data_IF_611852897500
#
_entry.id   IF_611852897500
#
_cell.length_a   1.000
_cell.length_b   1.000
_cell.length_c   1.000
_cell.angle_alpha   90.00
_cell.angle_beta   90.00
_cell.angle_gamma   90.00
#
_symmetry.space_group_name_H-M   'P 1'
#
loop_
_entity.id
_entity.type
_entity.pdbx_description
1 polymer ?
#
# COMPACT_ATOMS: atom_id res chain seq x y z
N UNK A 1 18.46 0.85 10.20
CA UNK A 1 17.22 1.52 10.16
C UNK A 1 16.95 3.29 10.05
N UNK A 2 18.41 3.68 10.59
CA UNK A 2 18.56 5.32 9.78
C UNK A 2 18.18 5.43 8.36
N UNK A 3 18.06 4.67 7.44
CA UNK A 3 17.70 4.53 5.61
C UNK A 3 16.56 4.83 5.45
N UNK A 4 15.95 3.87 6.38
CA UNK A 4 14.25 3.64 6.02
C UNK A 4 13.88 4.91 7.03
N UNK A 5 14.09 5.69 7.58
CA UNK A 5 14.21 7.06 8.13
C UNK A 5 13.86 8.04 7.20
N UNK A 6 15.43 8.21 6.77
CA UNK A 6 15.04 9.30 5.33
C UNK A 6 14.44 8.91 4.45
N UNK A 7 14.14 7.98 4.15
CA UNK A 7 12.99 7.82 3.01
C UNK A 7 11.72 8.25 3.89
N UNK A 8 11.46 7.56 4.66
CA UNK A 8 10.16 8.04 5.35
C UNK A 8 9.80 9.58 5.61
N UNK A 9 10.84 10.72 6.19
CA UNK A 9 10.64 11.86 6.29
C UNK A 9 10.12 12.58 4.44
N UNK A 10 11.44 12.14 3.37
CA UNK A 10 11.07 12.58 2.36
C UNK A 10 9.65 12.59 1.88
N UNK A 11 9.48 11.18 2.17
CA UNK A 11 8.19 10.83 1.67
C UNK A 11 6.78 11.70 2.00
N UNK A 12 7.15 11.86 3.09
CA UNK A 12 6.23 12.69 4.45
C UNK A 12 5.90 13.93 3.78
N UNK A 13 7.51 14.97 3.63
CA UNK A 13 7.47 16.12 3.18
C UNK A 13 6.85 16.05 1.90
N UNK A 14 7.59 15.26 0.82
CA UNK A 14 6.77 15.76 -0.50
C UNK A 14 5.13 15.41 -1.08
N UNK A 15 4.46 14.10 -0.43
CA UNK A 15 3.43 13.97 -0.39
C UNK A 15 2.53 14.70 0.38
N UNK A 16 3.14 15.77 1.35
CA UNK A 16 2.61 15.96 2.84
C UNK A 16 1.29 14.93 3.70
N UNK A 17 1.42 13.76 3.60
CA UNK A 17 1.04 12.98 4.27
C UNK A 17 1.99 11.81 5.10
N UNK A 18 1.25 11.42 6.28
CA UNK A 18 1.96 9.95 6.81
C UNK A 18 2.68 9.21 5.44
N UNK A 19 3.51 8.69 5.82
CA UNK A 19 4.33 7.34 5.38
C UNK A 19 3.27 6.35 4.81
N UNK A 20 2.65 5.51 5.73
CA UNK A 20 1.28 4.92 6.23
C UNK A 20 0.41 4.72 5.35
N UNK A 21 -0.34 6.54 4.85
CA UNK A 21 -1.37 6.33 3.69
C UNK A 21 -1.14 6.48 2.89
N UNK A 22 0.35 7.33 2.44
CA UNK A 22 0.68 6.84 1.16
C UNK A 22 1.29 5.51 0.36
N UNK A 23 1.93 4.00 0.99
CA UNK A 23 1.87 3.51 1.00
C UNK A 23 0.83 2.51 0.70
N UNK A 24 -0.36 3.06 1.73
CA UNK A 24 -1.31 2.26 1.76
C UNK A 24 -2.59 2.66 0.59
N UNK A 25 -2.78 3.95 0.09
CA UNK A 25 -3.09 4.73 -1.29
C UNK A 25 -2.56 3.53 -2.44
N UNK A 26 -1.30 3.50 -2.64
CA UNK A 26 -0.86 2.85 -3.75
C UNK A 26 -0.83 1.20 -3.91
N UNK A 27 -0.86 0.52 -2.59
CA UNK A 27 -0.79 -1.08 -2.25
C UNK A 27 -1.91 -1.57 -2.13
N UNK A 28 -2.51 -0.91 -1.80
CA UNK A 28 -4.09 -1.10 -0.76
C UNK A 28 -5.65 -0.36 -2.31
N UNK A 29 -5.27 0.71 -2.48
CA UNK A 29 -6.12 1.70 -3.01
C UNK A 29 -6.45 1.11 -4.39
N UNK A 30 -4.82 1.93 -4.76
CA UNK A 30 -4.33 1.65 -6.43
C UNK A 30 -4.48 -0.20 -6.39
N UNK A 31 -4.00 -1.01 -5.80
CA UNK A 31 -3.20 -2.56 -5.80
C UNK A 31 -2.28 -2.42 -6.53
N UNK A 32 -1.65 -1.56 -6.59
CA UNK A 32 -0.52 -1.90 -7.17
C UNK A 32 0.88 -2.96 -6.51
N UNK A 33 1.30 -3.16 -7.23
CA UNK A 33 3.14 -4.01 -6.77
C UNK A 33 3.92 -3.23 -6.54
N UNK A 34 4.73 -3.92 -5.24
CA UNK A 34 5.56 -3.47 -4.47
C UNK A 34 6.64 -2.85 -5.69
N UNK A 35 7.14 -3.51 -6.55
CA UNK A 35 7.86 -3.08 -7.77
C UNK A 35 7.79 -1.88 -8.61
N UNK A 36 6.41 -1.42 -8.61
CA UNK A 36 5.60 -0.47 -9.70
C UNK A 36 5.24 0.80 -8.57
N UNK A 37 5.01 0.21 -7.06
CA UNK A 37 4.82 1.49 -6.31
C UNK A 37 6.29 2.33 -5.58
N UNK A 38 7.46 1.38 -5.61
CA UNK A 38 8.88 1.80 -5.45
C UNK A 38 9.54 2.65 -5.94
N UNK A 39 9.16 2.33 -7.69
CA UNK A 39 9.61 3.19 -9.11
C UNK A 39 8.55 4.66 -8.64
N UNK A 40 6.97 4.23 -8.53
CA UNK A 40 6.48 5.77 -8.37
C UNK A 40 7.24 6.82 -7.01
N UNK A 41 7.51 6.01 -5.92
CA UNK A 41 8.09 6.74 -5.03
C UNK A 41 9.48 7.30 -5.10
N UNK A 42 10.16 6.51 -6.03
CA UNK A 42 11.84 6.78 -5.97
C UNK A 42 12.80 6.03 -5.29
N UNK A 43 12.28 5.37 -4.37
CA UNK A 43 12.87 4.62 -3.22
C UNK A 43 12.94 3.17 -3.68
N UNK A 44 14.14 2.38 -3.20
CA UNK A 44 14.60 1.12 -3.30
C UNK A 44 13.23 0.66 -2.88
N UNK A 45 13.11 -0.99 -3.65
CA UNK A 45 11.97 -1.80 -3.44
C UNK A 45 12.36 -2.40 -2.02
N UNK A 46 13.27 -2.43 -1.67
CA UNK A 46 12.95 -3.12 -0.07
C UNK A 46 12.80 -1.98 1.20
N UNK A 47 12.74 -0.72 0.45
CA UNK A 47 12.28 0.12 1.85
C UNK A 47 10.80 0.26 1.27
N UNK A 48 10.26 -0.22 0.15
CA UNK A 48 9.09 -0.20 -0.17
C UNK A 48 8.46 -1.24 1.02
N UNK A 49 8.75 -2.53 0.80
CA UNK A 49 8.30 -3.94 0.91
C UNK A 49 8.61 -3.53 2.63
N UNK A 50 9.31 -3.28 3.07
CA UNK A 50 9.46 -2.62 4.91
C UNK A 50 8.78 -2.21 5.03
N UNK A 51 8.12 -0.61 4.58
CA UNK A 51 7.02 -0.19 5.05
C UNK A 51 5.48 -1.00 4.99
N UNK A 52 5.60 -1.73 3.94
CA UNK A 52 4.05 -2.72 3.62
C UNK A 52 4.36 -3.72 4.68
N UNK A 53 5.66 -4.50 5.26
CA UNK A 53 5.52 -5.38 6.57
C UNK A 53 5.30 -4.09 7.98
N UNK A 54 5.75 -3.60 8.13
CA UNK A 54 5.31 -2.42 9.22
C UNK A 54 4.08 -2.00 9.67
N UNK A 55 3.59 -1.43 8.48
CA UNK A 55 1.68 -0.97 8.78
C UNK A 55 0.76 -2.76 8.53
N UNK A 56 1.37 -3.78 8.63
CA UNK A 56 0.81 -5.29 8.10
C UNK A 56 -0.58 -4.64 7.03
N UNK A 57 0.27 -4.42 5.83
CA UNK A 57 -1.00 -3.74 4.79
C UNK A 57 -1.07 -4.60 3.82
N UNK A 58 -0.39 -5.46 3.75
CA UNK A 58 -0.25 -7.57 3.28
C UNK A 58 -1.60 -7.99 3.71
N UNK A 59 -1.96 -8.39 5.37
CA UNK A 59 -3.42 -8.06 5.59
C UNK A 59 -4.29 -7.53 5.00
N UNK A 60 -3.82 -6.41 5.43
CA UNK A 60 -5.47 -4.80 4.93
C UNK A 60 -5.56 -5.11 3.58
N UNK A 61 -4.89 -5.06 2.95
CA UNK A 61 -4.99 -5.54 1.16
C UNK A 61 -5.92 -7.24 1.28
N UNK A 62 -5.37 -7.77 1.93
CA UNK A 62 -6.24 -9.21 1.52
C UNK A 62 -7.55 -9.39 2.07
N UNK A 63 -7.84 -8.88 3.24
CA UNK A 63 -9.43 -8.62 3.74
C UNK A 63 -10.20 -7.49 2.87
N UNK A 64 -9.55 -6.58 2.24
CA UNK A 64 -10.13 -5.77 1.04
C UNK A 64 -10.67 -6.50 0.02
N UNK A 65 -9.72 -7.64 -0.24
CA UNK A 65 -10.13 -8.53 -1.38
C UNK A 65 -11.32 -9.48 -1.56
N UNK A 66 -11.23 -9.89 0.01
CA UNK A 66 -12.15 -10.90 0.60
C UNK A 66 -13.89 -9.94 0.54
N UNK A 67 -13.66 -8.92 0.91
CA UNK A 67 -14.63 -7.72 0.59
C UNK A 67 -15.84 -7.79 -0.14
N UNK A 68 -14.60 -7.54 -0.89
CA UNK A 68 -14.53 -7.19 -2.81
C UNK A 68 -15.22 -8.18 -3.39
N UNK A 69 -14.92 -9.38 -3.12
CA UNK A 69 -15.08 -11.19 -3.41
C UNK A 69 -17.02 -11.14 -3.12
N UNK A 70 -17.37 -10.94 -1.73
CA UNK A 70 -18.26 -11.24 -0.94
C UNK A 70 -19.35 -10.16 -1.82
N UNK A 71 -18.94 -9.09 -2.36
CA UNK A 71 -19.94 -8.06 -2.80
C UNK A 71 -20.06 -8.11 -4.51
N UNK A 72 -19.36 -8.91 -5.33
CA UNK A 72 -19.50 -9.34 -6.62
C UNK A 72 -20.28 -10.34 -6.40
N UNK A 73 -20.21 -11.33 -5.73
CA UNK A 73 -20.70 -12.92 -5.78
C UNK A 73 -22.25 -12.26 -4.96
N UNK A 74 -22.89 -11.04 -4.27
CA UNK A 74 -23.82 -10.93 -3.94
C UNK A 74 -25.01 -10.29 -4.89
N UNK A 75 -23.52 -9.49 -5.99
CA UNK A 75 -24.92 -8.75 -6.86
C UNK A 75 -25.37 -9.82 -8.64
N UNK A 76 -24.36 -11.27 -8.42
CA UNK A 76 -24.61 -11.92 -9.34
C UNK A 76 -25.92 -13.03 -8.76
N UNK A 77 -26.31 -12.92 -7.80
CA UNK A 77 -27.58 -13.44 -7.35
C UNK A 77 -28.85 -12.97 -7.42
N UNK A 78 -28.86 -11.60 -8.06
CA UNK A 78 -30.03 -10.71 -8.13
C UNK A 78 -30.33 -10.72 -9.31
N UNK A 79 -29.53 -11.22 -11.00
CA UNK A 79 -30.19 -11.02 -12.15
C UNK A 79 -31.17 -13.09 -12.11
#
# INVERSE_FOLDING_TARGET
>A
MAEYNSYKEKLEKHHNKAIVEVIKDLYVKEDLGPSVSAKKLGIPRQAFIYFVNLYDLKRLKFANCKKKIISLSRRELIQ
#
